data_IF_933700075521
#
_entry.id   IF_933700075521
#
_cell.length_a   1.000
_cell.length_b   1.000
_cell.length_c   1.000
_cell.angle_alpha   90.00
_cell.angle_beta   90.00
_cell.angle_gamma   90.00
#
_symmetry.space_group_name_H-M   'P 1'
#
loop_
_entity.id
_entity.type
_entity.pdbx_description
1 polymer ?
#
# COMPACT_ATOMS: atom_id res chain seq x y z
N UNK A 1 -18.65 -71.13 20.03
CA UNK A 1 -18.10 -69.91 20.11
C UNK A 1 -18.64 -68.55 19.21
N UNK A 2 -19.56 -68.15 19.41
CA UNK A 2 -19.99 -66.39 18.59
C UNK A 2 -18.87 -66.11 17.05
N UNK A 3 -19.79 -66.11 16.20
CA UNK A 3 -21.17 -65.36 15.78
C UNK A 3 -20.38 -64.25 15.37
N UNK A 4 -20.88 -63.76 14.11
CA UNK A 4 -21.00 -62.80 13.07
C UNK A 4 -21.51 -61.57 12.90
N UNK A 5 -21.02 -60.57 12.96
CA UNK A 5 -21.61 -59.60 12.30
C UNK A 5 -20.48 -58.55 11.42
N UNK A 6 -21.62 -58.03 10.11
CA UNK A 6 -20.94 -56.73 9.57
C UNK A 6 -21.05 -55.36 10.44
N UNK A 7 -19.98 -54.42 9.44
CA UNK A 7 -19.54 -53.69 9.71
C UNK A 7 -18.92 -52.74 8.53
N UNK A 8 -19.11 -52.90 7.54
CA UNK A 8 -18.44 -51.95 6.16
C UNK A 8 -19.83 -51.10 6.43
N UNK A 9 -19.28 -49.74 7.06
CA UNK A 9 -19.78 -48.39 6.75
C UNK A 9 -18.78 -47.79 5.70
N UNK A 10 -19.24 -48.07 4.60
CA UNK A 10 -18.58 -47.08 3.27
C UNK A 10 -20.13 -45.55 3.21
N UNK A 11 -19.41 -44.29 4.01
CA UNK A 11 -20.08 -43.12 3.18
C UNK A 11 -18.98 -42.61 2.89
N UNK A 12 -18.58 -42.74 1.61
CA UNK A 12 -18.53 -42.27 0.46
C UNK A 12 -17.13 -40.93 0.26
N UNK A 13 -16.01 -41.10 0.19
CA UNK A 13 -14.94 -40.72 -0.69
C UNK A 13 -14.21 -39.52 0.26
N UNK A 14 -13.10 -39.59 0.05
CA UNK A 14 -11.62 -38.46 -0.18
C UNK A 14 -11.34 -38.57 1.52
N UNK A 15 -9.69 -38.15 1.31
CA UNK A 15 -9.64 -37.36 3.25
C UNK A 15 -10.29 -36.48 2.53
N UNK A 16 -11.01 -35.90 3.39
CA UNK A 16 -11.69 -34.29 2.94
C UNK A 16 -10.37 -33.65 3.79
N UNK A 17 -10.37 -32.13 2.49
CA UNK A 17 -10.04 -31.32 2.73
C UNK A 17 -10.17 -30.47 4.54
N UNK A 18 -11.70 -30.71 4.94
CA UNK A 18 -12.14 -30.72 6.12
C UNK A 18 -11.54 -30.79 7.35
N UNK A 19 -10.73 -31.86 7.23
CA UNK A 19 -9.72 -32.43 8.48
C UNK A 19 -8.90 -31.85 8.37
N UNK A 20 -7.51 -31.85 7.27
CA UNK A 20 -6.67 -31.89 7.48
C UNK A 20 -5.89 -30.32 8.10
N UNK A 21 -6.67 -29.33 7.49
CA UNK A 21 -6.99 -27.87 7.62
C UNK A 21 -6.96 -27.31 9.16
N UNK A 22 -8.51 -27.97 10.13
CA UNK A 22 -8.80 -27.27 11.51
C UNK A 22 -7.15 -27.99 11.80
N UNK A 23 -6.23 -29.18 11.93
CA UNK A 23 -5.02 -29.12 12.47
C UNK A 23 -3.70 -28.04 11.78
N UNK A 24 -3.75 -27.53 11.05
CA UNK A 24 -3.15 -26.87 10.68
C UNK A 24 -3.13 -25.31 11.09
N UNK A 25 -4.48 -25.05 11.27
CA UNK A 25 -4.83 -23.84 11.80
C UNK A 25 -4.44 -23.97 13.41
N UNK A 26 -4.86 -24.91 13.91
CA UNK A 26 -4.91 -25.43 15.24
C UNK A 26 -3.29 -24.64 16.08
N UNK A 27 -2.09 -25.41 14.74
CA UNK A 27 -0.60 -25.17 15.19
C UNK A 27 -0.31 -23.62 14.79
N UNK A 28 -0.86 -22.49 13.99
CA UNK A 28 -0.77 -22.00 14.17
C UNK A 28 -1.33 -21.00 15.25
N UNK A 29 -2.62 -21.22 15.93
CA UNK A 29 -3.27 -20.52 16.95
C UNK A 29 -2.31 -20.76 17.60
N UNK A 30 -1.51 -22.07 17.97
CA UNK A 30 -0.89 -22.37 19.09
C UNK A 30 0.57 -21.24 19.34
N UNK A 31 1.49 -21.17 18.29
CA UNK A 31 2.14 -20.40 18.27
C UNK A 31 2.07 -18.88 18.31
N UNK A 32 0.83 -18.44 17.78
CA UNK A 32 0.39 -16.94 17.73
C UNK A 32 0.46 -16.65 19.46
N UNK A 33 -0.07 -17.63 20.57
CA UNK A 33 -0.10 -17.65 21.88
C UNK A 33 0.94 -17.54 22.93
N UNK A 34 2.17 -18.53 22.07
CA UNK A 34 3.24 -19.00 23.08
C UNK A 34 3.92 -16.93 22.25
N UNK A 35 4.08 -17.04 21.30
CA UNK A 35 4.98 -15.17 21.24
C UNK A 35 4.34 -14.22 21.67
N UNK A 36 2.95 -14.45 21.98
CA UNK A 36 2.37 -13.19 22.80
C UNK A 36 2.32 -13.20 24.14
N UNK A 37 2.50 -13.94 24.69
CA UNK A 37 3.25 -13.91 25.81
C UNK A 37 4.09 -14.55 26.84
N UNK A 38 5.50 -14.28 25.97
CA UNK A 38 6.79 -13.29 26.44
C UNK A 38 7.08 -12.21 26.66
N UNK A 39 5.56 -11.01 26.87
CA UNK A 39 5.90 -9.52 27.00
C UNK A 39 5.26 -9.05 28.85
N UNK A 40 4.81 -10.28 29.18
CA UNK A 40 3.92 -9.83 30.56
C UNK A 40 4.85 -10.57 31.58
N UNK A 41 5.64 -10.47 32.73
CA UNK A 41 5.94 -10.97 33.75
C UNK A 41 4.55 -10.73 34.95
N UNK A 42 4.32 -12.09 35.58
CA UNK A 42 3.12 -11.72 36.45
C UNK A 42 1.66 -11.89 36.33
N UNK A 43 1.38 -13.14 35.78
CA UNK A 43 0.12 -13.97 35.83
C UNK A 43 0.16 -15.54 36.11
N UNK A 44 -0.63 -16.27 36.71
CA UNK A 44 -1.02 -17.13 37.03
C UNK A 44 -1.58 -17.75 35.27
N UNK A 45 -0.78 -19.05 34.83
CA UNK A 45 -1.18 -19.65 33.66
C UNK A 45 -2.42 -20.28 33.71
N UNK A 46 -3.18 -20.31 34.46
CA UNK A 46 -4.55 -21.23 34.78
C UNK A 46 -5.47 -20.70 34.57
N UNK A 47 -5.64 -19.46 35.46
CA UNK A 47 -6.72 -18.87 34.73
C UNK A 47 -7.45 -17.80 33.59
N UNK A 48 -5.99 -18.08 32.64
CA UNK A 48 -6.05 -17.47 31.24
C UNK A 48 -6.59 -18.36 30.56
N UNK A 49 -7.12 -20.02 30.57
CA UNK A 49 -6.85 -21.15 29.84
C UNK A 49 -8.75 -20.74 29.41
N UNK A 50 -8.93 -21.05 31.01
CA UNK A 50 -10.32 -20.91 31.31
C UNK A 50 -11.50 -19.76 30.63
N UNK A 51 -10.54 -18.53 30.26
CA UNK A 51 -11.55 -17.52 29.69
C UNK A 51 -11.76 -17.69 27.74
N UNK A 52 -10.56 -18.38 27.52
CA UNK A 52 -10.63 -18.63 25.67
C UNK A 52 -11.62 -19.53 25.83
N UNK A 53 -11.58 -20.74 26.14
CA UNK A 53 -12.79 -21.93 25.96
C UNK A 53 -14.00 -21.03 25.63
N UNK A 54 -14.44 -19.89 26.65
CA UNK A 54 -15.96 -18.54 26.28
C UNK A 54 -15.97 -18.34 24.66
N UNK A 55 -14.31 -17.25 24.35
CA UNK A 55 -14.79 -16.57 23.62
C UNK A 55 -14.58 -17.48 22.34
N UNK A 56 -14.25 -18.53 22.30
CA UNK A 56 -14.24 -19.88 20.92
C UNK A 56 -15.93 -20.04 20.50
N UNK A 57 -16.10 -20.32 21.62
CA UNK A 57 -17.99 -20.79 21.66
C UNK A 57 -18.73 -19.27 21.64
N UNK A 58 -18.69 -18.63 21.84
CA UNK A 58 -18.85 -17.02 21.11
C UNK A 58 -19.50 -16.32 20.03
N UNK A 59 -17.87 -16.90 19.44
CA UNK A 59 -17.62 -16.85 17.86
C UNK A 59 -18.30 -18.07 17.03
N UNK A 60 -18.55 -19.28 17.67
CA UNK A 60 -19.40 -20.18 16.83
C UNK A 60 -20.43 -19.66 16.87
N UNK A 61 -21.04 -18.65 17.47
CA UNK A 61 -22.82 -18.47 17.22
C UNK A 61 -23.04 -17.58 16.35
N UNK A 62 -22.45 -16.91 15.83
CA UNK A 62 -22.44 -15.74 15.16
C UNK A 62 -22.12 -16.00 13.80
N UNK A 63 -23.44 -16.04 13.05
CA UNK A 63 -23.16 -16.16 11.69
C UNK A 63 -23.24 -14.61 10.71
N UNK A 64 -21.71 -14.27 10.68
CA UNK A 64 -21.69 -13.53 9.41
C UNK A 64 -20.47 -12.61 10.12
N UNK A 65 -19.70 -12.54 9.96
CA UNK A 65 -18.13 -11.54 10.61
C UNK A 65 -18.36 -10.96 9.81
N UNK A 66 -18.74 -9.62 8.93
CA UNK A 66 -18.23 -8.94 7.74
C UNK A 66 -17.05 -8.57 8.32
N UNK A 67 -16.04 -8.52 7.12
CA UNK A 67 -14.81 -8.56 7.02
C UNK A 67 -14.32 -6.82 6.69
N UNK A 68 -15.19 -5.70 6.77
CA UNK A 68 -15.03 -4.37 6.49
C UNK A 68 -15.29 -3.56 7.67
N UNK A 69 -15.76 -4.67 8.81
CA UNK A 69 -15.78 -3.69 9.78
C UNK A 69 -14.35 -3.87 10.39
N UNK A 70 -13.60 -2.70 10.52
CA UNK A 70 -12.68 -2.43 11.20
C UNK A 70 -12.78 -2.31 12.36
N UNK A 71 -12.61 -3.59 13.51
CA UNK A 71 -12.82 -3.75 14.75
C UNK A 71 -12.09 -2.91 15.68
N UNK A 72 -12.92 -1.77 15.69
CA UNK A 72 -12.24 -1.14 17.19
C UNK A 72 -13.50 -1.82 18.24
N UNK A 73 -13.20 -2.80 18.79
CA UNK A 73 -13.78 -3.13 19.99
C UNK A 73 -13.36 -1.88 20.93
N UNK A 74 -13.62 -1.20 20.95
CA UNK A 74 -14.27 0.33 22.47
C UNK A 74 -13.98 -0.73 23.22
N UNK A 75 -13.22 -1.19 24.70
CA UNK A 75 -13.49 -1.52 25.91
C UNK A 75 -14.41 -0.52 26.78
N UNK A 76 -15.57 -0.22 26.48
CA UNK A 76 -16.22 0.77 27.74
C UNK A 76 -17.16 0.00 28.38
N UNK A 77 -17.61 -1.48 28.12
CA UNK A 77 -18.72 -2.14 28.57
C UNK A 77 -17.97 -3.14 30.10
N UNK A 78 -16.70 -3.60 30.61
CA UNK A 78 -16.45 -4.22 31.67
C UNK A 78 -15.98 -3.99 32.94
N UNK A 79 -15.98 -2.18 32.92
CA UNK A 79 -15.49 -1.95 33.72
C UNK A 79 -16.78 -1.15 34.97
N UNK A 80 -17.91 -1.39 34.74
CA UNK A 80 -18.91 -1.18 35.56
C UNK A 80 -19.13 -1.92 37.10
N UNK A 81 -18.29 -2.51 37.05
CA UNK A 81 -18.43 -3.57 38.38
C UNK A 81 -16.90 -3.49 39.28
N UNK A 82 -16.56 -2.58 39.87
CA UNK A 82 -15.77 -2.51 40.97
C UNK A 82 -15.47 -0.97 41.40
N UNK A 83 -16.04 -0.29 42.31
CA UNK A 83 -16.21 0.60 42.91
C UNK A 83 -16.46 0.38 44.36
N UNK A 84 -16.15 0.34 45.63
CA UNK A 84 -15.40 1.66 46.28
C UNK A 84 -13.96 1.19 47.30
N UNK A 85 -13.70 2.58 47.82
CA UNK A 85 -12.58 2.30 48.55
C UNK A 85 -10.75 2.87 47.99
N UNK A 86 -10.19 4.30 48.18
CA UNK A 86 -10.54 5.09 49.09
C UNK A 86 -9.23 6.43 48.74
N UNK A 87 -9.84 7.15 49.22
CA UNK A 87 -8.58 8.86 49.44
C UNK A 87 -7.59 9.10 49.06
N UNK A 88 -7.53 9.82 48.25
CA UNK A 88 -7.00 11.33 48.63
C UNK A 88 -5.43 11.30 48.73
N UNK A 89 -4.30 11.99 47.56
CA UNK A 89 -4.12 13.28 48.58
C UNK A 89 -3.49 13.96 46.99
N UNK A 90 -3.48 15.26 47.33
CA UNK A 90 -2.99 16.44 46.64
C UNK A 90 -1.76 16.79 46.28
N UNK A 91 -1.63 17.79 45.50
CA UNK A 91 -0.41 18.63 45.12
C UNK A 91 -0.08 18.87 43.78
N UNK A 92 -0.59 19.48 42.70
CA UNK A 92 0.07 21.00 42.61
C UNK A 92 1.19 21.46 42.22
N UNK A 93 1.52 21.90 40.90
CA UNK A 93 2.25 23.27 40.48
C UNK A 93 3.75 23.44 40.48
N UNK A 94 3.91 24.01 39.25
CA UNK A 94 5.39 25.18 38.72
C UNK A 94 6.23 24.43 38.65
N UNK A 95 7.13 24.98 38.05
CA UNK A 95 7.24 26.41 36.70
C UNK A 95 8.65 26.09 35.89
N UNK A 96 8.45 26.68 35.08
CA UNK A 96 9.30 27.75 34.22
C UNK A 96 11.53 27.09 34.04
N UNK A 97 11.79 27.27 33.08
CA UNK A 97 12.11 28.43 32.55
C UNK A 97 14.06 27.93 32.29
N UNK A 98 14.74 28.66 31.31
CA UNK A 98 14.78 29.14 30.22
C UNK A 98 15.70 29.52 28.63
N UNK A 99 15.84 29.81 27.66
CA UNK A 99 16.53 30.48 26.98
C UNK A 99 18.42 29.86 26.41
N UNK A 100 18.04 29.38 25.15
CA UNK A 100 19.57 30.42 24.82
C UNK A 100 19.30 30.89 22.61
N UNK A 101 18.63 31.92 22.56
CA UNK A 101 19.43 32.70 21.32
C UNK A 101 20.88 32.49 20.57
N UNK A 102 21.18 32.97 19.60
CA UNK A 102 20.76 33.61 18.20
C UNK A 102 21.85 32.63 16.89
N UNK A 103 21.66 33.47 15.93
CA UNK A 103 22.45 33.90 14.51
C UNK A 103 23.04 32.58 13.84
N UNK A 104 22.49 32.67 12.42
CA UNK A 104 22.93 33.38 11.17
C UNK A 104 22.03 33.13 10.45
N UNK A 105 21.66 34.04 9.66
CA UNK A 105 20.94 34.40 8.39
C UNK A 105 21.54 33.97 6.92
N UNK A 106 20.81 33.81 6.17
CA UNK A 106 20.24 34.84 4.50
C UNK A 106 19.10 33.95 3.66
N UNK A 107 18.87 35.06 2.90
CA UNK A 107 17.23 35.87 2.75
C UNK A 107 16.24 34.87 1.59
N UNK A 108 15.08 34.72 2.25
CA UNK A 108 14.32 34.22 1.70
C UNK A 108 13.22 35.35 0.61
N UNK A 109 13.35 34.95 -0.60
CA UNK A 109 12.23 35.63 -1.18
C UNK A 109 10.80 35.80 -0.58
N UNK A 110 9.95 36.82 -0.50
CA UNK A 110 8.52 37.39 0.36
C UNK A 110 7.83 36.48 -0.20
N UNK A 111 6.69 35.78 0.16
CA UNK A 111 5.68 35.53 -0.11
C UNK A 111 4.93 36.20 -0.98
N UNK A 112 4.36 36.71 -1.97
CA UNK A 112 3.71 37.36 -2.47
C UNK A 112 2.32 36.57 -2.73
N UNK A 113 1.48 37.15 -1.97
CA UNK A 113 -0.14 36.68 -2.00
C UNK A 113 -0.03 37.29 -3.28
N UNK A 114 -0.17 36.17 -4.57
CA UNK A 114 -1.19 36.54 -6.11
C UNK A 114 -2.07 35.07 -6.44
N UNK A 115 -2.94 35.22 -6.46
CA UNK A 115 -3.92 34.27 -6.75
C UNK A 115 -3.88 34.21 -8.33
N UNK A 116 -2.68 33.33 -9.00
CA UNK A 116 -2.28 33.33 -10.29
C UNK A 116 -3.24 31.83 -10.52
N UNK A 117 -4.30 31.82 -10.91
CA UNK A 117 -5.07 30.87 -11.55
C UNK A 117 -4.45 30.91 -13.09
N UNK A 118 -3.73 30.25 -13.34
CA UNK A 118 -3.43 29.96 -14.81
C UNK A 118 -3.43 28.08 -14.59
N UNK A 119 -4.64 27.94 -14.29
CA UNK A 119 -5.26 26.23 -14.65
C UNK A 119 -5.18 25.71 -15.91
N UNK A 120 -4.23 25.72 -16.59
CA UNK A 120 -4.42 25.29 -17.65
C UNK A 120 -4.80 23.79 -18.11
N UNK A 121 -5.44 23.50 -19.01
CA UNK A 121 -6.16 21.89 -18.86
C UNK A 121 -5.15 20.79 -18.99
N UNK A 122 -5.74 20.29 -18.26
CA UNK A 122 -4.51 18.73 -18.21
C UNK A 122 -5.42 17.39 -18.26
N UNK A 123 -4.58 16.72 -18.53
CA UNK A 123 -5.06 15.30 -18.80
C UNK A 123 -4.43 13.84 -18.26
N UNK A 124 -4.47 13.12 -17.09
CA UNK A 124 -4.09 12.41 -17.11
C UNK A 124 -4.34 10.96 -17.11
N UNK A 125 -3.74 10.28 -17.45
CA UNK A 125 -3.35 8.58 -17.66
C UNK A 125 -2.77 8.17 -16.31
N UNK A 126 -3.34 7.26 -15.29
CA UNK A 126 -3.05 6.48 -14.62
C UNK A 126 -3.24 4.86 -14.39
N UNK A 127 -1.93 4.50 -14.42
CA UNK A 127 -1.88 2.76 -14.53
C UNK A 127 -0.83 2.15 -13.32
N UNK A 128 -0.96 0.88 -13.11
CA UNK A 128 -0.08 0.52 -12.51
C UNK A 128 0.37 -1.08 -12.29
N UNK A 129 0.96 -1.58 -11.45
CA UNK A 129 1.00 -3.20 -11.14
C UNK A 129 1.51 -3.49 -12.47
N UNK A 130 2.86 -3.23 -13.65
CA UNK A 130 3.09 -3.81 -14.68
C UNK A 130 4.07 -4.41 -14.26
N UNK A 131 4.79 -5.07 -13.17
CA UNK A 131 5.79 -5.56 -13.15
C UNK A 131 7.24 -6.03 -13.88
N UNK A 132 7.51 -5.01 -14.51
CA UNK A 132 8.55 -5.19 -15.69
C UNK A 132 9.79 -5.78 -14.84
N UNK A 133 9.96 -7.05 -15.56
CA UNK A 133 11.32 -7.14 -14.91
C UNK A 133 12.44 -7.83 -15.83
N UNK A 134 13.49 -8.89 -15.74
CA UNK A 134 14.36 -9.34 -16.76
C UNK A 134 13.88 -10.52 -17.66
N UNK A 135 12.38 -11.01 -17.46
CA UNK A 135 11.77 -12.11 -17.86
C UNK A 135 10.95 -11.21 -17.98
N UNK A 136 9.73 -11.23 -19.42
CA UNK A 136 8.57 -10.98 -20.00
C UNK A 136 8.10 -12.00 -20.13
N UNK A 137 7.65 -13.13 -18.90
CA UNK A 137 7.29 -14.53 -18.66
C UNK A 137 5.42 -14.04 -18.02
N UNK A 138 4.88 -13.06 -17.59
CA UNK A 138 3.57 -12.93 -17.66
C UNK A 138 3.10 -13.02 -18.64
N UNK A 139 1.67 -13.85 -18.57
CA UNK A 139 0.98 -14.40 -19.55
C UNK A 139 -0.19 -12.85 -20.16
N UNK A 140 -0.02 -12.14 -19.54
CA UNK A 140 -0.72 -10.62 -20.16
C UNK A 140 0.47 -9.92 -21.28
N UNK A 141 1.86 -10.17 -20.68
CA UNK A 141 2.93 -9.22 -21.70
C UNK A 141 2.59 -8.07 -21.30
N UNK A 142 2.86 -7.17 -20.29
CA UNK A 142 2.66 -5.92 -19.83
C UNK A 142 4.18 -4.59 -20.75
N UNK A 143 5.12 -5.49 -20.73
CA UNK A 143 5.82 -4.91 -21.66
C UNK A 143 5.37 -4.88 -23.13
N UNK A 144 4.54 -5.56 -23.55
CA UNK A 144 4.58 -5.49 -25.03
C UNK A 144 3.24 -4.76 -25.10
N UNK A 145 2.26 -4.54 -24.32
CA UNK A 145 1.26 -3.90 -24.09
C UNK A 145 0.56 -2.82 -24.30
N UNK A 146 2.19 -2.04 -22.90
CA UNK A 146 2.34 -0.80 -22.53
C UNK A 146 2.57 -0.07 -23.62
N UNK A 147 3.72 -0.06 -24.88
CA UNK A 147 4.13 0.71 -25.46
C UNK A 147 2.65 0.88 -26.84
N UNK A 148 1.94 0.01 -26.92
CA UNK A 148 0.79 0.30 -27.92
C UNK A 148 -0.38 1.22 -27.10
N UNK A 149 -0.78 0.99 -25.91
CA UNK A 149 -1.26 1.79 -24.86
C UNK A 149 -0.74 3.39 -25.27
N UNK A 150 0.19 3.62 -24.81
CA UNK A 150 1.32 4.81 -24.81
C UNK A 150 1.12 5.54 -26.36
N UNK A 151 1.56 4.60 -27.18
CA UNK A 151 0.47 5.30 -28.89
C UNK A 151 -0.54 5.56 -29.54
N UNK A 152 -1.55 5.32 -28.71
CA UNK A 152 -2.57 4.89 -29.35
C UNK A 152 -3.31 5.64 -28.00
N UNK A 153 -3.72 5.94 -26.75
CA UNK A 153 -4.10 6.82 -26.18
C UNK A 153 -3.30 7.68 -25.91
N UNK A 154 -1.65 8.21 -25.36
CA UNK A 154 -1.43 9.22 -24.69
C UNK A 154 -0.42 9.99 -26.06
N UNK A 155 0.11 9.35 -26.99
CA UNK A 155 0.76 9.67 -28.27
C UNK A 155 -0.32 10.40 -28.95
N UNK A 156 -1.08 9.28 -29.44
CA UNK A 156 -2.41 10.43 -30.30
C UNK A 156 -3.31 11.10 -29.75
N UNK A 157 -2.90 11.87 -28.46
CA UNK A 157 -3.95 12.54 -28.02
C UNK A 157 -3.33 14.05 -28.34
N UNK A 158 -4.19 15.22 -28.49
CA UNK A 158 -3.83 16.20 -28.71
C UNK A 158 -4.48 17.02 -27.80
N UNK A 159 -4.05 18.45 -27.53
CA UNK A 159 -4.97 18.98 -26.72
C UNK A 159 -4.23 19.94 -25.41
N UNK A 160 -4.90 19.49 -24.27
CA UNK A 160 -4.07 19.78 -22.96
C UNK A 160 -2.92 19.03 -22.92
N UNK A 161 -2.06 19.50 -21.57
CA UNK A 161 -0.94 19.64 -21.02
C UNK A 161 -1.15 17.88 -20.28
N UNK A 162 -0.34 17.01 -20.96
CA UNK A 162 -0.35 15.38 -20.77
C UNK A 162 0.38 14.72 -19.77
N UNK A 163 -0.03 13.89 -19.11
CA UNK A 163 0.40 13.67 -17.76
C UNK A 163 0.26 12.03 -17.75
N UNK A 164 0.96 11.26 -17.53
CA UNK A 164 1.04 9.39 -17.31
C UNK A 164 1.45 9.55 -15.70
N UNK A 165 1.11 8.63 -14.88
CA UNK A 165 1.51 8.17 -13.75
C UNK A 165 1.00 6.64 -13.78
N UNK A 166 2.59 6.23 -13.03
CA UNK A 166 2.59 5.00 -12.69
C UNK A 166 2.74 4.68 -11.75
N UNK A 167 1.61 4.27 -11.15
CA UNK A 167 0.74 4.14 -9.47
C UNK A 167 1.47 3.13 -8.70
N UNK A 168 2.41 2.55 -8.93
CA UNK A 168 3.58 1.72 -8.57
C UNK A 168 3.83 0.26 -9.32
N UNK A 169 4.30 -0.65 -8.83
CA UNK A 169 4.80 -1.61 -9.31
C UNK A 169 5.13 -1.86 -10.54
N UNK A 170 5.86 -0.52 -11.41
CA UNK A 170 5.89 -0.78 -12.81
C UNK A 170 7.16 -1.80 -12.99
N UNK A 171 8.24 -1.63 -12.13
CA UNK A 171 9.70 -2.23 -12.12
C UNK A 171 9.78 -3.54 -11.30
N UNK A 172 10.64 -4.56 -11.56
CA UNK A 172 10.31 -5.35 -10.43
C UNK A 172 11.75 -4.93 -9.98
N UNK A 173 12.46 -4.31 -8.92
CA UNK A 173 13.04 -3.24 -8.61
C UNK A 173 12.97 -3.21 -6.81
N UNK A 174 13.19 -4.35 -6.27
CA UNK A 174 13.31 -4.11 -4.40
C UNK A 174 14.41 -4.72 -3.74
N UNK A 175 14.81 -4.60 -2.86
CA UNK A 175 15.51 -5.41 -2.18
C UNK A 175 17.21 -5.17 -2.65
N UNK A 176 17.97 -4.23 -3.62
CA UNK A 176 19.05 -4.46 -3.82
C UNK A 176 20.29 -3.72 -3.18
N UNK A 177 21.21 -3.71 -3.36
CA UNK A 177 22.09 -2.90 -3.05
C UNK A 177 22.21 -1.74 -4.74
N UNK A 178 22.55 -0.26 -3.91
CA UNK A 178 22.34 0.50 -4.70
C UNK A 178 23.01 0.21 -6.47
N UNK A 179 23.97 -0.13 -6.31
CA UNK A 179 25.07 -0.54 -7.83
C UNK A 179 24.14 -1.40 -8.18
N UNK A 180 23.38 -2.62 -7.63
CA UNK A 180 22.73 -3.68 -8.78
C UNK A 180 21.10 -3.45 -8.42
N UNK A 181 20.86 -2.07 -7.99
CA UNK A 181 19.51 -1.00 -8.12
C UNK A 181 19.62 -0.62 -9.30
N UNK A 182 20.67 -0.04 -10.15
CA UNK A 182 21.34 0.62 -10.84
C UNK A 182 21.32 -0.78 -12.16
N UNK A 183 21.87 -1.45 -12.38
CA UNK A 183 22.52 -2.42 -12.97
C UNK A 183 21.03 -3.54 -13.44
N UNK A 184 20.02 -3.70 -12.57
CA UNK A 184 18.90 -4.18 -12.84
C UNK A 184 17.59 -3.05 -13.74
N UNK A 185 17.75 -1.99 -13.20
CA UNK A 185 16.96 -0.70 -14.05
C UNK A 185 17.35 -0.97 -15.30
N UNK A 186 18.88 -1.19 -15.86
CA UNK A 186 19.29 -1.08 -16.97
C UNK A 186 18.84 -2.26 -17.82
N UNK A 187 19.17 -3.45 -17.07
CA UNK A 187 18.44 -4.76 -17.51
C UNK A 187 17.25 -4.55 -17.81
N UNK A 188 16.32 -4.36 -17.05
CA UNK A 188 15.33 -4.44 -17.73
C UNK A 188 14.54 -3.65 -18.85
N UNK A 189 14.82 -2.14 -18.55
CA UNK A 189 15.32 -1.25 -19.36
C UNK A 189 15.32 -1.92 -20.87
N UNK A 190 16.62 -2.55 -21.03
CA UNK A 190 17.52 -3.49 -22.21
C UNK A 190 16.39 -4.36 -22.88
N UNK A 191 15.38 -4.99 -21.54
CA UNK A 191 14.68 -6.10 -21.76
C UNK A 191 13.61 -6.05 -22.56
N UNK A 192 12.83 -4.76 -22.43
CA UNK A 192 11.78 -3.73 -22.98
C UNK A 192 12.11 -2.89 -23.88
N UNK A 193 12.49 -3.04 -24.97
CA UNK A 193 13.12 -1.95 -25.97
C UNK A 193 11.82 -0.69 -26.37
N UNK A 194 10.91 -1.43 -26.81
CA UNK A 194 9.62 -0.85 -27.35
C UNK A 194 8.80 0.08 -26.05
N UNK A 195 8.85 -0.84 -25.14
CA UNK A 195 8.47 0.31 -23.98
C UNK A 195 9.51 1.60 -24.12
N UNK A 196 10.88 1.14 -23.46
CA UNK A 196 11.71 2.15 -23.28
C UNK A 196 11.44 3.33 -24.42
N UNK A 197 11.27 3.06 -25.89
CA UNK A 197 11.63 4.20 -26.90
C UNK A 197 9.93 4.20 -26.08
N UNK A 198 8.64 4.24 -26.48
CA UNK A 198 7.48 4.44 -26.45
C UNK A 198 7.51 5.31 -25.08
N UNK A 199 7.83 5.49 -24.18
CA UNK A 199 8.54 6.29 -23.00
C UNK A 199 8.89 7.40 -23.33
N UNK A 200 10.33 7.11 -23.90
CA UNK A 200 11.12 8.16 -24.68
C UNK A 200 10.24 9.28 -25.47
N UNK A 201 9.87 8.54 -26.51
CA UNK A 201 8.84 9.18 -27.44
C UNK A 201 7.48 10.43 -26.59
N UNK A 202 7.23 9.86 -25.49
CA UNK A 202 6.16 10.48 -24.42
C UNK A 202 6.80 11.78 -23.81
N UNK A 203 8.14 11.29 -23.34
CA UNK A 203 8.70 12.50 -22.78
C UNK A 203 9.20 13.37 -24.08
N UNK A 204 9.84 12.85 -25.14
CA UNK A 204 10.15 14.24 -26.18
C UNK A 204 8.78 14.84 -26.91
N UNK A 205 7.79 14.37 -26.69
CA UNK A 205 6.51 15.19 -27.59
C UNK A 205 6.09 15.90 -26.10
N UNK A 206 6.87 16.09 -24.79
CA UNK A 206 6.75 17.00 -23.61
C UNK A 206 5.42 16.36 -22.36
N UNK A 207 5.23 15.23 -23.07
CA UNK A 207 4.10 14.28 -22.14
C UNK A 207 5.18 14.39 -20.51
N UNK A 208 4.31 14.62 -19.42
CA UNK A 208 5.33 14.35 -17.96
C UNK A 208 4.90 12.89 -17.80
N UNK A 209 6.28 12.22 -16.98
CA UNK A 209 6.10 11.13 -16.57
C UNK A 209 6.10 10.77 -15.18
N UNK A 210 5.27 10.15 -14.88
CA UNK A 210 5.03 10.29 -13.17
C UNK A 210 5.44 8.61 -12.89
N UNK A 211 6.35 8.21 -12.18
CA UNK A 211 6.79 7.01 -11.27
C UNK A 211 6.25 7.11 -9.77
N UNK A 212 5.01 7.07 -9.09
CA UNK A 212 4.89 6.67 -7.67
C UNK A 212 5.56 5.34 -7.76
N UNK A 213 6.64 5.22 -6.54
CA UNK A 213 6.94 4.04 -5.44
C UNK A 213 5.88 2.85 -5.37
N UNK A 214 6.20 2.09 -5.39
CA UNK A 214 5.03 0.66 -4.62
C UNK A 214 6.05 -0.34 -3.85
N UNK A 215 5.79 -1.17 -3.34
CA UNK A 215 6.74 -2.35 -2.75
C UNK A 215 7.52 -3.41 -3.70
N UNK A 216 6.98 -3.11 -5.08
CA UNK A 216 7.66 -4.38 -5.91
C UNK A 216 9.02 -3.63 -6.72
N UNK A 217 9.08 -1.93 -6.51
CA UNK A 217 10.02 -1.08 -7.25
C UNK A 217 10.60 -0.05 -5.85
N UNK A 218 10.42 -0.52 -4.76
CA UNK A 218 10.53 0.31 -3.60
C UNK A 218 12.62 0.99 -4.25
N UNK A 219 13.12 0.15 -4.89
CA UNK A 219 14.68 0.62 -4.75
C UNK A 219 14.43 2.23 -5.59
N UNK A 220 13.40 1.95 -6.39
CA UNK A 220 13.18 3.52 -7.57
C UNK A 220 13.74 4.61 -6.51
N UNK A 221 12.83 4.51 -5.55
CA UNK A 221 13.36 6.07 -4.61
C UNK A 221 14.91 6.35 -4.60
N UNK A 222 15.19 5.52 -4.24
CA UNK A 222 17.03 5.35 -4.54
C UNK A 222 17.30 7.25 -5.23
N UNK A 223 17.96 8.04 -4.81
CA UNK A 223 18.30 9.26 -5.37
C UNK A 223 19.15 8.93 -6.89
N UNK A 224 20.20 8.25 -6.91
CA UNK A 224 21.08 7.85 -7.93
C UNK A 224 20.01 7.05 -8.78
N UNK A 225 18.92 5.91 -8.50
CA UNK A 225 18.49 4.99 -9.36
C UNK A 225 17.05 6.13 -10.15
N UNK A 226 16.44 6.98 -9.58
CA UNK A 226 15.42 7.62 -9.88
C UNK A 226 16.06 9.09 -10.88
N UNK A 227 17.44 9.90 -10.46
CA UNK A 227 18.10 10.41 -11.79
C UNK A 227 18.59 9.47 -12.63
N UNK A 228 18.97 8.37 -13.00
CA UNK A 228 19.45 7.62 -13.85
C UNK A 228 18.13 6.98 -14.82
N UNK A 229 17.31 6.91 -14.25
CA UNK A 229 15.47 6.60 -14.41
C UNK A 229 15.36 8.39 -15.73
N UNK A 230 15.39 8.84 -15.04
CA UNK A 230 15.12 10.66 -15.65
C UNK A 230 16.08 10.80 -16.83
N UNK A 231 17.58 10.49 -16.59
CA UNK A 231 18.84 10.65 -17.72
C UNK A 231 18.73 9.79 -19.34
N UNK A 232 17.77 8.58 -18.38
CA UNK A 232 17.86 7.44 -19.44
C UNK A 232 16.23 7.74 -20.52
N UNK A 233 15.17 8.26 -19.86
CA UNK A 233 14.09 8.67 -19.98
C UNK A 233 13.51 9.80 -20.87
N UNK A 234 14.53 11.13 -20.96
CA UNK A 234 14.78 12.60 -21.40
C UNK A 234 15.89 12.98 -20.94
N UNK A 235 16.88 12.75 -21.67
CA UNK A 235 18.35 13.02 -21.27
C UNK A 235 18.54 14.79 -21.89
N UNK A 236 17.55 15.61 -22.32
CA UNK A 236 17.73 16.89 -23.02
C UNK A 236 16.90 17.81 -22.08
N UNK A 237 15.81 16.82 -21.15
CA UNK A 237 15.21 17.32 -20.45
C UNK A 237 14.72 16.69 -19.43
N UNK A 238 15.73 16.35 -18.07
CA UNK A 238 15.38 15.24 -17.58
C UNK A 238 14.21 15.54 -16.09
N UNK A 239 13.91 16.50 -16.09
CA UNK A 239 12.70 16.77 -15.07
C UNK A 239 10.87 16.83 -16.21
N UNK A 240 11.06 16.14 -16.96
CA UNK A 240 9.70 15.20 -17.62
C UNK A 240 9.79 14.33 -16.81
N UNK A 241 11.00 13.52 -15.87
CA UNK A 241 10.29 12.35 -15.32
C UNK A 241 10.44 12.28 -14.02
N UNK A 242 9.62 12.28 -13.33
CA UNK A 242 9.58 12.75 -11.96
C UNK A 242 9.72 11.49 -11.07
N UNK A 243 9.79 10.47 -10.16
CA UNK A 243 9.96 9.51 -8.90
C UNK A 243 9.24 10.42 -7.80
N UNK A 244 8.37 9.76 -7.10
CA UNK A 244 7.26 10.00 -6.01
C UNK A 244 7.71 8.71 -4.93
N UNK A 245 8.72 8.68 -4.22
CA UNK A 245 8.66 7.44 -3.63
C UNK A 245 7.54 7.15 -2.33
N UNK A 246 6.72 8.25 -2.01
CA UNK A 246 5.41 7.93 -1.77
C UNK A 246 4.43 8.26 -2.11
N UNK A 247 3.54 9.01 -2.57
CA UNK A 247 2.45 9.62 -3.32
C UNK A 247 3.05 11.13 -4.39
N UNK A 248 1.91 10.84 -5.11
CA UNK A 248 1.81 12.05 -6.18
C UNK A 248 0.97 12.92 -5.66
N UNK A 249 0.82 13.86 -5.42
CA UNK A 249 0.12 15.43 -4.95
C UNK A 249 0.00 15.99 -6.24
N UNK A 250 -1.76 16.66 -6.80
CA UNK A 250 -1.43 17.35 -7.46
C UNK A 250 -2.36 18.62 -6.98
N UNK A 251 -2.39 19.56 -6.37
CA UNK A 251 -3.17 20.46 -5.67
C UNK A 251 -4.83 20.99 -6.28
N UNK A 252 -5.70 19.98 -5.29
CA UNK A 252 -6.97 20.45 -5.86
C UNK A 252 -7.69 19.18 -7.11
N UNK A 253 -6.74 18.30 -7.22
CA UNK A 253 -6.80 17.27 -8.30
C UNK A 253 -6.91 16.13 -7.73
N UNK A 254 -5.76 15.61 -7.71
CA UNK A 254 -5.96 14.02 -7.34
C UNK A 254 -4.48 13.99 -6.42
N UNK A 255 -4.88 13.05 -5.30
CA UNK A 255 -3.75 11.79 -5.04
C UNK A 255 -3.36 10.51 -5.39
N UNK A 256 -2.57 10.29 -6.08
CA UNK A 256 -2.17 9.01 -6.11
C UNK A 256 -1.02 8.24 -5.64
N UNK A 257 -1.10 6.94 -4.66
CA UNK A 257 -0.40 6.42 -3.62
C UNK A 257 -0.39 4.68 -4.49
N UNK A 258 0.46 4.12 -4.22
CA UNK A 258 0.09 2.25 -4.18
C UNK A 258 -0.79 2.10 -3.97
N UNK A 259 -0.65 2.22 -2.27
CA UNK A 259 -1.82 1.92 -1.19
C UNK A 259 -1.18 1.06 -0.67
N UNK A 260 0.08 0.59 -0.27
CA UNK A 260 0.47 -0.01 0.56
C UNK A 260 0.75 -0.08 2.14
N UNK A 261 0.92 1.54 2.33
CA UNK A 261 0.88 1.91 3.51
C UNK A 261 -0.42 1.57 4.48
N UNK A 262 -1.63 1.63 3.85
CA UNK A 262 -2.69 1.21 4.72
C UNK A 262 -3.23 -0.21 4.62
N UNK A 263 -2.24 -0.92 4.08
CA UNK A 263 -2.15 -2.38 4.39
C UNK A 263 -1.74 -3.10 5.05
N UNK A 264 -2.04 -3.66 6.86
CA UNK A 264 -1.14 -4.39 7.20
C UNK A 264 0.09 -5.07 6.65
N UNK A 265 -0.14 -6.25 6.03
CA UNK A 265 0.34 -7.34 5.08
C UNK A 265 1.68 -6.97 4.19
N UNK A 266 1.33 -5.14 3.76
CA UNK A 266 2.11 -4.73 2.34
C UNK A 266 2.87 -3.93 2.97
N UNK A 267 2.71 -3.32 4.19
CA UNK A 267 2.78 -2.03 4.82
C UNK A 267 4.69 -1.65 4.78
N UNK A 268 5.10 -0.53 4.47
CA UNK A 268 6.25 -0.32 4.26
C UNK A 268 6.38 1.33 4.90
N UNK A 269 6.57 1.10 6.26
CA UNK A 269 6.46 2.30 7.03
C UNK A 269 7.53 3.40 7.06
N UNK A 270 8.89 3.01 6.43
CA UNK A 270 10.19 3.99 5.83
C UNK A 270 10.45 3.98 4.69
N UNK A 271 9.33 3.81 4.27
CA UNK A 271 9.73 4.35 2.71
C UNK A 271 10.30 5.42 1.97
N UNK A 272 10.46 6.51 2.91
CA UNK A 272 10.91 7.73 2.63
C UNK A 272 12.31 7.89 2.76
N UNK A 273 12.96 6.55 3.74
CA UNK A 273 14.24 6.27 4.21
C UNK A 273 14.67 5.75 3.19
N UNK A 274 14.53 5.26 1.97
CA UNK A 274 14.98 4.80 0.42
C UNK A 274 15.60 5.83 0.15
N UNK A 275 14.52 7.03 -0.41
CA UNK A 275 14.66 8.42 -0.67
C UNK A 275 16.11 9.13 -0.30
N UNK A 276 16.38 8.75 0.86
CA UNK A 276 17.35 9.83 1.16
C UNK A 276 18.71 9.46 1.51
N UNK A 277 18.76 7.90 2.32
CA UNK A 277 20.09 7.21 2.64
C UNK A 277 20.65 6.48 1.25
N UNK A 278 20.39 5.97 0.30
CA UNK A 278 20.96 5.47 -0.73
C UNK A 278 21.40 4.10 0.05
N UNK A 279 21.87 3.58 1.21
CA UNK A 279 22.57 2.36 1.77
C UNK A 279 21.65 1.66 2.45
N UNK A 280 20.41 2.15 3.28
CA UNK A 280 19.45 1.39 3.27
C UNK A 280 18.50 0.09 3.46
N UNK A 281 18.78 -1.00 2.93
CA UNK A 281 17.42 -1.83 2.53
C UNK A 281 15.87 -1.58 3.46
N UNK A 282 15.31 -1.64 2.73
CA UNK A 282 14.01 -1.86 3.25
C UNK A 282 13.67 -3.19 3.90
N UNK A 283 13.34 -3.61 4.99
CA UNK A 283 13.00 -4.79 5.36
C UNK A 283 11.37 -4.91 4.96
N UNK A 284 11.28 -6.95 4.16
CA UNK A 284 10.22 -6.94 3.43
C UNK A 284 8.97 -6.56 3.94
N UNK A 285 7.79 -6.43 3.25
CA UNK A 285 6.80 -6.68 4.21
C UNK A 285 5.77 -7.98 4.64
N UNK A 286 5.30 -8.29 5.24
CA UNK A 286 5.09 -9.61 5.79
C UNK A 286 4.73 -10.49 5.03
N UNK A 287 3.60 -10.17 4.04
CA UNK A 287 3.43 -11.33 3.05
C UNK A 287 4.40 -11.40 1.82
N UNK A 288 5.51 -10.32 1.21
CA UNK A 288 6.75 -10.46 0.16
C UNK A 288 7.65 -11.27 1.18
N UNK A 289 7.59 -11.38 2.48
CA UNK A 289 8.78 -12.44 3.19
C UNK A 289 8.31 -13.56 3.41
N UNK A 290 7.14 -14.43 3.19
CA UNK A 290 6.52 -15.46 3.36
C UNK A 290 6.64 -15.71 1.56
N UNK A 291 6.64 -15.26 0.59
CA UNK A 291 6.90 -15.41 -1.07
C UNK A 291 8.64 -15.86 -1.73
N UNK A 292 9.25 -14.75 -0.43
CA UNK A 292 10.53 -14.75 -0.79
C UNK A 292 11.58 -15.65 -0.17
N UNK A 293 10.84 -16.56 1.17
CA UNK A 293 11.61 -17.64 1.79
C UNK A 293 11.85 -18.95 0.69
N UNK A 294 12.83 -19.33 0.75
CA UNK A 294 12.92 -20.41 -0.81
C UNK A 294 12.87 -21.80 -0.21
N UNK A 295 12.70 -22.09 0.70
CA UNK A 295 12.21 -23.17 1.99
C UNK A 295 10.95 -23.38 1.49
N UNK A 296 10.43 -24.63 1.09
CA UNK A 296 9.09 -24.93 1.11
C UNK A 296 8.50 -25.79 2.23
N UNK A 297 9.28 -25.05 3.64
CA UNK A 297 8.42 -25.77 4.67
C UNK A 297 7.39 -24.85 5.41
N UNK A 298 6.94 -24.77 5.85
CA UNK A 298 5.31 -23.75 6.28
C UNK A 298 5.78 -23.14 7.26
N UNK A 299 6.20 -23.85 8.03
CA UNK A 299 6.92 -23.20 9.20
C UNK A 299 7.89 -22.52 9.01
N UNK A 300 9.16 -23.00 8.30
CA UNK A 300 10.07 -21.70 8.19
C UNK A 300 9.90 -20.16 7.19
N UNK A 301 8.62 -20.43 6.66
CA UNK A 301 7.94 -19.12 6.06
C UNK A 301 6.91 -18.44 7.08
N UNK A 302 6.21 -19.06 8.02
CA UNK A 302 5.44 -18.50 8.96
C UNK A 302 6.26 -18.08 9.69
N UNK A 303 8.03 -17.86 10.28
CA UNK A 303 8.87 -17.34 11.07
C UNK A 303 9.36 -16.04 9.99
N UNK A 304 9.64 -16.38 8.80
CA UNK A 304 9.87 -15.34 8.23
C UNK A 304 9.15 -14.06 8.21
N UNK A 305 7.93 -14.50 7.95
CA UNK A 305 6.51 -13.51 8.27
C UNK A 305 6.27 -12.75 9.73
N UNK A 306 6.65 -13.72 10.76
CA UNK A 306 6.79 -13.44 12.06
C UNK A 306 7.91 -12.26 12.42
N UNK A 307 8.82 -12.52 11.16
CA UNK A 307 10.36 -11.50 11.64
C UNK A 307 9.80 -10.48 10.71
N UNK A 308 9.14 -10.70 9.99
CA UNK A 308 9.23 -9.42 8.71
C UNK A 308 7.77 -8.39 9.58
N UNK A 309 6.68 -8.70 10.36
CA UNK A 309 5.80 -7.95 11.23
C UNK A 309 6.37 -7.65 12.21
N UNK A 310 7.95 -8.19 13.09
CA UNK A 310 8.67 -7.32 14.02
C UNK A 310 9.84 -6.26 13.57
N UNK A 311 10.19 -6.67 12.77
CA UNK A 311 10.33 -5.75 11.65
C UNK A 311 10.01 -4.09 10.97
N UNK A 312 8.66 -4.47 10.74
CA UNK A 312 8.06 -3.67 10.79
C UNK A 312 7.01 -2.27 12.08
N UNK A 313 6.89 -2.93 12.84
CA UNK A 313 6.98 -2.79 14.44
C UNK A 313 8.19 -1.91 14.70
N UNK A 314 9.14 -2.14 14.61
CA UNK A 314 10.62 -1.58 14.39
C UNK A 314 10.28 -0.07 14.00
N UNK A 315 10.27 -0.39 12.33
CA UNK A 315 10.51 0.61 11.36
C UNK A 315 8.98 1.73 12.20
N UNK A 316 7.91 1.11 12.54
CA UNK A 316 6.41 2.08 12.85
C UNK A 316 7.32 2.98 14.20
N UNK A 317 8.29 2.53 15.02
CA UNK A 317 9.09 2.95 15.96
C UNK A 317 9.93 4.37 15.36
N UNK A 318 10.53 3.85 14.58
CA UNK A 318 11.56 4.91 13.74
C UNK A 318 10.96 5.97 13.31
N UNK A 319 9.72 5.67 12.02
CA UNK A 319 9.02 6.66 12.23
C UNK A 319 8.57 7.91 12.86
N UNK A 320 8.76 7.78 14.24
CA UNK A 320 8.16 8.82 14.86
C UNK A 320 9.52 9.40 15.41
N UNK A 321 11.13 8.90 15.30
CA UNK A 321 12.41 9.31 15.62
C UNK A 321 12.20 10.64 14.95
N UNK A 322 13.18 12.06 15.88
CA UNK A 322 13.43 13.29 15.07
C UNK A 322 13.82 12.93 13.89
N UNK A 323 14.49 11.85 13.56
CA UNK A 323 15.33 11.72 12.18
C UNK A 323 14.39 11.47 11.14
N UNK A 324 13.05 10.73 11.08
CA UNK A 324 12.13 10.63 10.18
C UNK A 324 11.56 12.06 10.00
N UNK A 325 11.45 12.20 11.64
CA UNK A 325 10.78 13.96 10.97
C UNK A 325 11.58 14.88 9.79
N UNK A 326 12.44 14.97 9.89
CA UNK A 326 13.39 15.74 8.61
C UNK A 326 13.50 15.34 7.53
N UNK A 327 13.03 13.84 7.46
CA UNK A 327 12.81 13.23 6.33
C UNK A 327 11.24 13.71 5.54
N UNK A 328 9.92 14.21 6.58
CA UNK A 328 8.69 14.10 6.27
C UNK A 328 9.02 15.88 6.02
N UNK A 329 10.14 16.27 6.60
CA UNK A 329 9.79 17.92 6.03
C UNK A 329 10.31 18.23 4.99
N UNK A 330 11.25 17.63 4.07
CA UNK A 330 11.94 17.55 2.98
C UNK A 330 10.70 17.14 1.83
N UNK A 331 10.04 16.20 2.54
CA UNK A 331 8.71 15.60 1.60
C UNK A 331 7.78 16.43 1.60
N UNK A 332 7.25 17.34 2.87
CA UNK A 332 6.34 18.43 2.77
C UNK A 332 6.53 19.52 1.63
N UNK A 333 7.71 20.03 1.57
CA UNK A 333 8.58 20.76 0.23
C UNK A 333 8.17 20.58 -0.86
N UNK A 334 8.38 18.91 -0.87
CA UNK A 334 8.06 17.96 -2.50
C UNK A 334 6.73 18.47 -2.66
N UNK A 335 5.97 17.87 -1.72
CA UNK A 335 4.64 17.55 -1.99
C UNK A 335 3.35 19.03 -2.27
N UNK A 336 4.42 20.24 -1.80
CA UNK A 336 3.47 21.34 -1.64
C UNK A 336 2.53 21.09 -0.39
N UNK A 337 2.38 20.66 0.88
CA UNK A 337 1.76 20.47 1.84
C UNK A 337 2.53 20.78 2.98
N UNK A 338 1.62 21.28 4.21
CA UNK A 338 2.06 21.61 5.16
C UNK A 338 2.67 20.64 5.86
N UNK A 339 3.72 20.58 6.91
CA UNK A 339 4.48 19.57 7.62
C UNK A 339 3.48 18.90 8.69
N UNK A 340 2.38 19.84 9.27
CA UNK A 340 1.47 19.14 9.86
C UNK A 340 0.56 18.33 8.99
N UNK A 341 0.14 18.42 8.06
CA UNK A 341 -0.36 17.78 7.32
C UNK A 341 0.75 16.40 7.17
N UNK A 342 1.48 16.19 6.15
CA UNK A 342 2.28 15.26 6.00
C UNK A 342 2.85 14.33 7.26
N UNK A 343 2.81 15.05 8.39
CA UNK A 343 3.27 14.12 9.50
C UNK A 343 1.45 13.33 10.14
N UNK A 344 0.46 14.04 9.82
CA UNK A 344 -0.40 13.22 10.00
C UNK A 344 -0.98 11.92 9.31
N UNK A 345 -0.14 12.23 8.12
CA UNK A 345 -0.50 11.17 7.24
C UNK A 345 0.31 10.25 7.32
N UNK A 346 1.27 10.01 7.59
CA UNK A 346 2.37 9.34 7.74
C UNK A 346 1.82 8.19 9.00
N UNK A 347 0.83 9.50 10.28
CA UNK A 347 0.20 8.27 11.10
C UNK A 347 -0.71 7.86 11.13
N UNK A 348 -1.58 7.95 9.71
CA UNK A 348 -2.72 7.40 9.30
C UNK A 348 -3.34 5.98 9.83
N UNK A 349 -2.30 5.13 9.33
CA UNK A 349 -2.11 4.03 9.34
C UNK A 349 -0.72 3.80 10.49
N UNK A 350 -1.54 2.86 11.70
CA UNK A 350 -0.38 1.91 12.34
C UNK A 350 0.15 0.86 11.94
N UNK A 351 0.96 -0.07 11.74
CA UNK A 351 1.32 -1.65 11.71
C UNK A 351 1.13 -1.90 13.43
N UNK A 352 0.51 -2.94 13.58
CA UNK A 352 0.75 -3.60 15.08
C UNK A 352 1.04 -4.91 14.59
N UNK A 353 1.68 -5.55 15.19
CA UNK A 353 1.75 -7.46 15.04
C UNK A 353 0.88 -8.10 15.45
N UNK A 354 0.33 -7.82 16.08
CA UNK A 354 -0.93 -8.04 16.99
C UNK A 354 -2.23 -8.01 16.14
N UNK A 355 -2.03 -6.97 15.29
CA UNK A 355 -3.26 -6.86 14.31
C UNK A 355 -2.53 -7.70 13.24
N UNK A 356 -1.78 -7.70 12.83
CA UNK A 356 -1.18 -8.17 11.45
C UNK A 356 -0.96 -9.78 11.26
N UNK A 357 -0.67 -10.60 12.11
CA UNK A 357 -0.83 -12.17 12.44
C UNK A 357 -1.81 -12.40 11.99
N UNK A 358 -2.95 -12.38 12.76
CA UNK A 358 -4.28 -13.04 12.52
C UNK A 358 -4.61 -12.53 11.39
N UNK A 359 -4.85 -11.40 10.34
CA UNK A 359 -5.36 -10.65 9.31
C UNK A 359 -4.13 -11.46 8.48
N UNK A 360 -2.91 -11.59 8.44
CA UNK A 360 -2.28 -12.74 7.33
C UNK A 360 -2.16 -14.20 7.82
N UNK A 361 -2.60 -14.79 8.62
CA UNK A 361 -2.82 -16.46 8.94
C UNK A 361 -4.38 -16.38 8.50
N UNK A 362 -5.82 -15.41 8.46
CA UNK A 362 -6.91 -15.57 8.08
C UNK A 362 -7.21 -15.52 6.14
N UNK A 363 -6.27 -14.58 6.20
CA UNK A 363 -6.06 -14.80 4.72
C UNK A 363 -5.24 -15.77 4.04
N UNK A 364 -4.58 -16.46 4.44
CA UNK A 364 -3.88 -17.74 4.39
C UNK A 364 -4.36 -18.80 4.33
N UNK A 365 -5.43 -19.18 4.83
CA UNK A 365 -6.73 -19.93 5.24
C UNK A 365 -7.15 -19.91 4.13
N UNK A 366 -8.18 -18.69 4.31
CA UNK A 366 -9.28 -18.22 3.05
C UNK A 366 -8.24 -18.30 1.82
N UNK A 367 -7.16 -18.40 1.47
CA UNK A 367 -7.17 -18.65 0.13
C UNK A 367 -6.96 -19.60 0.18
N UNK A 368 -6.07 -20.71 1.14
CA UNK A 368 -6.38 -22.30 1.40
C UNK A 368 -8.04 -23.07 0.34
N UNK A 369 -8.88 -22.09 1.55
CA UNK A 369 -10.73 -22.67 1.06
C UNK A 369 -10.57 -22.13 -0.07
N UNK A 370 -10.28 -21.15 -1.03
CA UNK A 370 -10.30 -20.76 -2.37
C UNK A 370 -11.50 -19.90 -2.18
N UNK A 371 -11.16 -18.78 -1.20
CA UNK A 371 -12.51 -18.40 -0.65
C UNK A 371 -11.97 -17.00 -1.02
N UNK A 372 -11.67 -16.24 -1.78
CA UNK A 372 -11.59 -14.48 -2.36
C UNK A 372 -12.50 -13.36 -1.04
N UNK A 373 -12.15 -12.64 -0.22
CA UNK A 373 -12.93 -11.96 0.07
C UNK A 373 -13.06 -10.67 -0.84
N UNK A 374 -14.12 -10.07 -1.14
CA UNK A 374 -15.07 -9.83 -2.15
C UNK A 374 -15.99 -8.25 -2.01
N UNK A 375 -14.82 -7.15 -1.11
CA UNK A 375 -15.22 -6.18 -0.68
C UNK A 375 -15.53 -4.96 -1.50
N UNK A 376 -16.78 -4.53 -2.01
CA UNK A 376 -16.87 -3.89 -3.06
C UNK A 376 -16.55 -2.01 -2.53
N UNK A 377 -16.42 -2.24 -1.43
CA UNK A 377 -15.83 -0.61 -0.54
C UNK A 377 -14.57 -0.44 -0.83
N UNK A 378 -14.83 1.09 -1.31
CA UNK A 378 -13.03 1.48 -0.79
C UNK A 378 -12.29 1.39 0.59
N UNK A 379 -11.43 1.11 0.55
CA UNK A 379 -10.46 1.00 1.88
C UNK A 379 -10.72 2.27 2.80
N UNK A 380 -11.23 2.13 4.10
CA UNK A 380 -11.46 2.69 4.90
C UNK A 380 -10.31 3.87 5.44
N UNK A 381 -8.92 3.62 4.77
CA UNK A 381 -7.81 4.54 4.63
C UNK A 381 -8.07 5.75 3.97
N UNK A 382 -8.48 5.01 2.90
CA UNK A 382 -8.49 6.22 1.27
C UNK A 382 -9.47 7.33 1.84
N UNK A 383 -10.71 7.25 2.43
CA UNK A 383 -11.14 8.23 3.11
C UNK A 383 -10.68 8.85 4.62
N UNK A 384 -10.27 7.89 5.41
CA UNK A 384 -9.27 8.68 6.25
C UNK A 384 -8.13 9.67 5.69
N UNK A 385 -7.18 9.50 4.50
CA UNK A 385 -6.37 10.43 3.83
C UNK A 385 -7.35 11.34 3.13
N UNK A 386 -7.97 11.62 2.12
CA UNK A 386 -9.02 12.26 1.60
C UNK A 386 -8.96 13.26 3.01
N UNK A 387 -9.89 12.95 4.18
CA UNK A 387 -10.25 13.57 4.89
C UNK A 387 -9.30 14.82 6.24
N UNK A 388 -8.37 14.06 5.76
CA UNK A 388 -7.26 14.38 6.60
C UNK A 388 -6.26 15.52 5.63
N UNK A 389 -6.07 15.52 4.15
CA UNK A 389 -5.62 16.80 3.39
C UNK A 389 -6.88 17.53 3.25
N UNK A 390 -8.15 17.60 3.50
CA UNK A 390 -9.25 18.55 3.71
C UNK A 390 -9.06 19.04 4.65
N UNK A 391 -8.80 18.73 6.01
CA UNK A 391 -8.73 19.04 7.19
C UNK A 391 -7.81 20.58 7.08
N UNK A 392 -6.44 19.80 6.29
CA UNK A 392 -5.32 21.27 5.91
C UNK A 392 -5.68 21.48 5.29
N UNK A 393 -6.91 21.71 4.43
CA UNK A 393 -7.09 22.80 3.89
C UNK A 393 -6.29 21.90 2.17
N UNK A 394 -5.91 20.92 1.67
CA UNK A 394 -5.29 20.30 0.87
C UNK A 394 -6.35 19.13 0.01
N UNK A 395 -7.42 19.66 0.42
CA UNK A 395 -8.44 18.43 -0.27
C UNK A 395 -8.31 18.75 -1.74
N UNK A 396 -8.23 17.15 -2.25
CA UNK A 396 -8.77 16.69 -3.75
C UNK A 396 -9.30 16.02 -4.05
N UNK A 397 -10.29 16.03 -5.73
CA UNK A 397 -10.81 15.78 -6.06
C UNK A 397 -11.38 14.27 -6.60
N UNK A 398 -9.99 13.38 -6.25
CA UNK A 398 -9.72 12.20 -7.00
C UNK A 398 -8.32 11.49 -6.04
N UNK A 399 -9.03 10.47 -5.52
CA UNK A 399 -7.91 9.68 -4.82
C UNK A 399 -7.63 8.26 -5.84
N UNK A 400 -5.88 8.06 -6.45
CA UNK A 400 -6.21 7.09 -7.06
C UNK A 400 -5.29 5.67 -5.98
N UNK A 401 -5.43 4.29 -5.99
CA UNK A 401 -4.45 3.35 -5.78
C UNK A 401 -4.20 2.33 -6.51
N UNK A 402 -3.89 1.91 -6.39
CA UNK A 402 -3.12 0.27 -6.96
C UNK A 402 -3.00 -0.84 -6.27
N UNK A 403 -2.80 -0.23 -5.30
CA UNK A 403 -2.52 -1.74 -4.62
C UNK A 403 -3.85 -3.00 -3.99
N UNK A 404 -4.85 -3.30 -4.57
CA UNK A 404 -5.27 -4.46 -4.31
C UNK A 404 -5.33 -5.43 -6.02
N UNK A 405 -4.82 -4.93 -7.04
CA UNK A 405 -4.66 -5.55 -8.18
C UNK A 405 -6.73 -5.93 -8.35
N UNK A 406 -6.99 -4.84 -7.94
CA UNK A 406 -8.53 -5.14 -8.26
C UNK A 406 -8.63 -3.54 -9.35
N UNK A 407 -9.31 -3.12 -10.12
CA UNK A 407 -10.02 -2.53 -11.07
C UNK A 407 -11.63 -1.95 -10.41
N UNK A 408 -11.37 -0.79 -9.59
CA UNK A 408 -12.90 -0.57 -9.26
C UNK A 408 -13.24 0.84 -9.03
N UNK A 409 -14.05 1.19 -9.45
CA UNK A 409 -14.50 2.77 -8.63
C UNK A 409 -15.02 3.00 -7.50
N UNK A 410 -15.43 3.58 -6.72
CA UNK A 410 -16.39 4.29 -5.68
C UNK A 410 -16.38 5.47 -5.25
N UNK A 411 -17.16 6.05 -4.15
CA UNK A 411 -16.99 7.50 -3.97
C UNK A 411 -16.47 6.77 -2.29
N UNK A 412 -16.28 8.27 -1.79
CA UNK A 412 -15.67 7.85 -0.07
C UNK A 412 -16.40 8.61 0.53
N UNK A 413 -16.73 7.78 1.82
CA UNK A 413 -17.65 8.30 2.73
C UNK A 413 -17.52 9.27 3.83
N UNK A 414 -18.89 10.60 3.34
CA UNK A 414 -18.53 11.39 4.26
C UNK A 414 -17.55 12.07 3.23
N UNK A 415 -17.14 12.35 1.82
CA UNK A 415 -15.86 12.75 1.43
C UNK A 415 -16.00 13.01 0.02
N UNK A 416 -16.37 14.48 -0.79
CA UNK A 416 -16.67 14.42 -1.83
C UNK A 416 -15.70 13.91 -2.98
N UNK A 417 -14.46 13.22 -2.62
CA UNK A 417 -13.38 12.86 -3.06
C UNK A 417 -13.84 11.40 -3.79
N UNK A 418 -13.48 11.55 -5.10
CA UNK A 418 -13.72 10.10 -5.73
C UNK A 418 -12.70 8.99 -5.89
N UNK A 419 -13.06 7.90 -5.34
CA UNK A 419 -11.91 6.94 -5.38
C UNK A 419 -11.75 5.75 -6.64
N UNK A 420 -10.60 6.04 -6.96
CA UNK A 420 -10.14 4.58 -7.85
C UNK A 420 -8.99 3.63 -7.80
N UNK A 421 -9.29 2.52 -8.13
CA UNK A 421 -8.26 1.71 -7.82
C UNK A 421 -8.21 1.64 -9.26
N UNK A 422 -6.60 1.22 -9.93
CA UNK A 422 -6.38 1.00 -11.28
C UNK A 422 -6.19 -0.35 -11.11
N UNK A 423 -6.63 -1.63 -10.73
CA UNK A 423 -6.27 -2.51 -10.61
C UNK A 423 -4.88 -3.37 -11.47
N UNK A 424 -4.50 -4.09 -11.90
CA UNK A 424 -3.29 -4.67 -12.59
C UNK A 424 -3.02 -4.31 -13.72
N UNK A 425 -2.02 -4.29 -14.58
CA UNK A 425 -1.88 -4.85 -15.96
C UNK A 425 -0.85 -6.62 -15.74
N UNK A 426 -0.51 -6.72 -14.58
CA UNK A 426 -0.14 -8.42 -14.69
C UNK A 426 -0.88 -9.16 -14.40
N UNK A 427 -0.82 -10.76 -14.45
CA UNK A 427 -1.95 -11.51 -14.56
C UNK A 427 -2.81 -11.66 -13.68
N UNK A 428 -1.92 -11.44 -12.11
CA UNK A 428 -2.59 -11.67 -10.84
C UNK A 428 -4.16 -10.28 -10.72
N UNK A 429 -4.81 -10.64 -11.62
CA UNK A 429 -6.29 -10.11 -11.93
C UNK A 429 -7.24 -10.76 -10.88
N UNK A 430 -7.98 -9.46 -10.08
CA UNK A 430 -8.75 -9.78 -8.74
C UNK A 430 -10.14 -8.70 -8.77
N UNK A 431 -11.08 -9.15 -8.30
CA UNK A 431 -12.33 -8.23 -8.26
C UNK A 431 -13.22 -8.80 -9.48
N UNK A 432 -13.80 -7.98 -9.72
CA UNK A 432 -15.08 -8.28 -10.90
C UNK A 432 -15.30 -7.71 -11.99
N UNK A 433 -13.83 -6.91 -12.30
CA UNK A 433 -14.21 -6.25 -13.41
C UNK A 433 -13.86 -7.20 -14.76
N UNK A 434 -14.04 -6.34 -16.33
CA UNK A 434 -14.19 -6.55 -17.75
C UNK A 434 -12.64 -7.71 -17.65
N UNK A 435 -11.11 -7.38 -17.28
CA UNK A 435 -10.35 -7.78 -16.98
C UNK A 435 -9.98 -9.16 -16.31
N UNK A 436 -10.83 -9.58 -15.62
CA UNK A 436 -11.47 -10.61 -14.81
C UNK A 436 -11.88 -12.47 -16.23
N UNK A 437 -12.67 -11.60 -17.29
CA UNK A 437 -13.22 -12.49 -17.97
C UNK A 437 -12.82 -12.09 -19.19
N UNK A 438 -11.82 -10.99 -19.68
CA UNK A 438 -11.27 -10.62 -20.65
C UNK A 438 -9.32 -10.76 -20.47
N UNK A 439 -8.74 -11.42 -20.79
CA UNK A 439 -7.66 -11.10 -20.19
C UNK A 439 -6.79 -10.07 -20.86
N UNK A 440 -7.27 -9.36 -22.19
CA UNK A 440 -6.54 -8.21 -22.87
C UNK A 440 -6.94 -7.08 -22.55
N UNK A 441 -8.38 -6.86 -21.66
CA UNK A 441 -8.62 -5.39 -20.75
C UNK A 441 -7.81 -5.39 -20.00
N UNK A 442 -7.08 -4.03 -20.12
CA UNK A 442 -6.52 -3.62 -19.41
C UNK A 442 -6.69 -2.09 -18.89
N UNK A 443 -6.93 -2.22 -17.04
CA UNK A 443 -7.44 -1.39 -16.72
C UNK A 443 -6.46 0.07 -16.23
N UNK A 444 -7.05 1.61 -16.59
CA UNK A 444 -6.34 2.45 -16.17
C UNK A 444 -7.36 4.11 -15.60
N UNK A 445 -6.86 4.49 -14.86
CA UNK A 445 -7.62 5.85 -14.83
C UNK A 445 -7.66 7.12 -15.92
N UNK A 446 -8.41 7.57 -16.34
CA UNK A 446 -8.16 8.99 -17.09
C UNK A 446 -8.83 9.94 -15.78
N UNK A 447 -8.56 11.21 -15.70
CA UNK A 447 -8.51 12.42 -14.81
C UNK A 447 -8.40 13.57 -15.81
N UNK A 448 -9.50 13.97 -16.54
CA UNK A 448 -9.67 15.34 -17.39
C UNK A 448 -9.88 16.68 -16.21
N UNK A 449 -8.91 17.27 -16.44
CA UNK A 449 -8.87 18.88 -15.92
C UNK A 449 -9.07 20.04 -17.04
N UNK A 450 -10.08 20.61 -16.88
CA UNK A 450 -10.90 21.62 -17.47
C UNK A 450 -9.92 23.16 -17.23
N UNK A 451 -9.98 23.88 -17.99
CA UNK A 451 -9.29 25.59 -17.78
C UNK A 451 -9.68 26.10 -16.31
N UNK A 452 -11.29 25.99 -16.25
CA UNK A 452 -11.86 26.64 -14.92
C UNK A 452 -11.06 25.43 -13.76
N UNK A 453 -10.63 25.00 -13.61
CA UNK A 453 -10.29 23.80 -12.63
C UNK A 453 -10.96 22.92 -12.50
N UNK A 454 -12.37 22.65 -13.25
CA UNK A 454 -12.89 21.03 -12.74
C UNK A 454 -12.37 19.95 -13.27
N UNK A 455 -12.99 19.18 -12.80
CA UNK A 455 -12.13 17.95 -13.26
C UNK A 455 -13.38 16.69 -13.69
N UNK A 456 -12.89 15.70 -13.87
CA UNK A 456 -14.27 14.56 -14.79
C UNK A 456 -12.84 13.13 -15.00
N UNK A 457 -13.55 12.37 -14.95
CA UNK A 457 -12.47 10.90 -15.23
C UNK A 457 -13.50 9.77 -14.55
N UNK A 458 -12.21 9.22 -14.73
CA UNK A 458 -12.91 7.68 -13.94
C UNK A 458 -12.11 6.33 -14.39
N UNK A 459 -12.67 5.32 -13.83
CA UNK A 459 -11.88 4.15 -14.54
C UNK A 459 -11.97 4.23 -15.96
N UNK A 460 -11.28 3.07 -16.70
CA UNK A 460 -11.31 2.67 -18.54
C UNK A 460 -11.17 1.56 -18.23
N UNK A 461 -11.24 0.79 -19.44
CA UNK A 461 -10.35 -0.75 -20.07
C UNK A 461 -9.66 0.01 -21.29
N UNK A 462 -8.26 -0.19 -21.43
CA UNK A 462 -7.69 0.05 -22.58
C UNK A 462 -8.01 -1.48 -23.47
N UNK A 463 -8.01 -1.82 -24.49
CA UNK A 463 -7.96 -3.23 -25.66
C UNK A 463 -6.94 -3.40 -26.41
N UNK A 464 -6.02 -3.97 -26.83
CA UNK A 464 -4.91 -4.00 -28.12
C UNK A 464 -5.78 -3.66 -29.62
N UNK A 465 -7.26 -4.57 -29.51
CA UNK A 465 -7.47 -5.35 -30.59
C UNK A 465 -8.82 -3.95 -31.09
N UNK A 466 -9.34 -2.42 -30.44
CA UNK A 466 -10.04 -1.70 -30.67
C UNK A 466 -11.33 -1.95 -30.35
N UNK A 467 -11.49 -1.74 -28.99
CA UNK A 467 -13.33 -1.88 -28.63
C UNK A 467 -13.33 -1.00 -27.17
#
# INVERSE_FOLDING_TARGET
MISTHDGTCRSDGRWNPRYVWPTVMWIVVVVVLIASGAFVPDVPRDELALRELGIADALSRIQGIEPSIEGHFGWPGLFALRAPMGRARHRTALAEAPWIEDDVAAPLPSAHSGSARVSHAARWWLLSDLHLGATDDDPRCPGRMLPQFLCREVLAASGPQQHIAFVGDTFELVGFAEDESLARLESILTRHPDTFWALQACAARGVQLHFVCGNHDADLARPSVAARLSALLSPAEPARVQVYPWFLHVPRVLVAEHGHQHHALHRMPEVLRVAVNGTDGLDLPPLAAWHADPSKSPLSRAAAVARACLASERAERRVRELAYFELLQAESRRLALDEVAIRDLAHLSRFRTVSALPVAATRMVLAAAGRRAAGKRAPAAAARFAHTLRAHGAGVAWYVSAHTHRAFEAALEACPTRYVNTGTWSSDVRGRGPDQTDRRAFPYAVVDVARDGSTNGGLRYWRPDGT
#
